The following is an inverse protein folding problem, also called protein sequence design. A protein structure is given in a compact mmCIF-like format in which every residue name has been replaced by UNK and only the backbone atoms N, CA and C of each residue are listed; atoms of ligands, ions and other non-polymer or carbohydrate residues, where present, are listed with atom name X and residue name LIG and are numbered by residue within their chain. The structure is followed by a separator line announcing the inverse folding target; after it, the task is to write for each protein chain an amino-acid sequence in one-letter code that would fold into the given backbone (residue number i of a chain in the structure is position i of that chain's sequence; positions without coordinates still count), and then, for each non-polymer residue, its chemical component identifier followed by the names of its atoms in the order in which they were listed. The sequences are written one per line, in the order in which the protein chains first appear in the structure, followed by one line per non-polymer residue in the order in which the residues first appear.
data_IF_221042338797
#
_entry.id   IF_221042338797
#
_cell.length_a   1.000
_cell.length_b   1.000
_cell.length_c   1.000
_cell.angle_alpha   90.00
_cell.angle_beta   90.00
_cell.angle_gamma   90.00
#
_symmetry.space_group_name_H-M   'P 1'
#
loop_
_entity.id
_entity.type
_entity.pdbx_description
1 polymer ?
#
# COMPACT_ATOMS: atom_id res chain seq x y z
N UNK A 1 2.04 -12.27 -11.38
CA UNK A 1 1.87 -11.72 -10.62
C UNK A 1 2.89 -10.27 -9.95
N UNK A 2 2.23 -9.20 -9.99
CA UNK A 2 2.74 -8.06 -10.16
C UNK A 2 3.57 -7.81 -8.12
N UNK A 3 4.50 -6.89 -8.86
CA UNK A 3 5.13 -6.88 -6.75
C UNK A 3 4.26 -5.77 -6.34
N UNK A 4 4.60 -5.71 -5.13
CA UNK A 4 4.05 -4.80 -4.38
C UNK A 4 4.54 -3.31 -4.47
N UNK A 5 5.70 -2.86 -5.11
CA UNK A 5 6.22 -1.73 -5.90
C UNK A 5 5.58 -1.52 -7.25
N UNK A 6 5.19 -2.07 -7.95
CA UNK A 6 4.30 -2.15 -8.88
C UNK A 6 3.30 -1.95 -8.50
N UNK A 7 2.29 -2.38 -7.43
CA UNK A 7 1.09 -1.79 -6.95
C UNK A 7 0.91 -0.75 -6.70
N UNK A 8 2.61 -0.36 -5.68
CA UNK A 8 2.53 1.21 -5.28
C UNK A 8 2.55 2.45 -6.46
N UNK A 9 3.21 2.05 -7.20
CA UNK A 9 3.54 2.96 -8.69
C UNK A 9 2.01 3.09 -9.31
N UNK A 10 1.24 2.14 -9.09
CA UNK A 10 -0.04 2.61 -9.84
C UNK A 10 -0.94 3.08 -8.56
N UNK A 11 -0.80 2.71 -7.72
CA UNK A 11 -1.36 3.98 -6.37
C UNK A 11 -0.92 5.21 -6.88
N UNK A 12 0.17 5.70 -6.82
CA UNK A 12 0.79 6.95 -7.23
C UNK A 12 0.15 7.53 -8.38
N UNK A 13 -0.14 6.62 -9.69
CA UNK A 13 -0.72 7.22 -10.68
C UNK A 13 -1.62 7.53 -10.61
N UNK A 14 -2.87 7.22 -9.59
CA UNK A 14 -4.28 7.31 -9.75
C UNK A 14 -4.03 8.29 -8.29
N UNK A 15 -3.60 8.22 -7.42
CA UNK A 15 -4.05 9.17 -6.47
C UNK A 15 -2.79 10.24 -6.36
N UNK A 16 -2.68 10.51 -6.77
CA UNK A 16 -1.91 11.86 -7.04
C UNK A 16 -1.16 13.41 -5.58
N UNK A 17 -2.63 13.59 -5.71
CA UNK A 17 -2.45 14.48 -4.06
C UNK A 17 -2.53 13.34 -2.96
N UNK A 18 -1.74 12.91 -2.28
CA UNK A 18 -1.79 12.47 -1.08
C UNK A 18 -2.08 13.66 0.30
N UNK A 19 -2.75 13.86 0.60
CA UNK A 19 -2.85 14.66 1.84
C UNK A 19 -2.37 13.91 3.08
N UNK A 20 -2.53 12.75 3.53
CA UNK A 20 -2.03 12.18 4.42
C UNK A 20 -1.11 11.75 4.93
N UNK A 21 -0.43 11.97 5.25
CA UNK A 21 1.07 11.79 5.60
C UNK A 21 1.30 10.20 5.50
N UNK A 22 0.74 9.63 6.74
CA UNK A 22 0.97 8.17 7.05
C UNK A 22 1.02 7.35 5.63
N UNK A 23 -0.23 8.02 5.32
CA UNK A 23 -0.68 7.18 4.04
C UNK A 23 1.00 7.27 2.77
N UNK A 24 1.17 8.46 2.72
CA UNK A 24 2.20 8.85 1.91
C UNK A 24 3.66 8.56 2.13
N UNK A 25 3.66 8.51 3.61
CA UNK A 25 4.78 7.24 3.96
C UNK A 25 4.94 6.01 3.75
N UNK A 26 4.37 5.19 4.16
CA UNK A 26 3.51 3.98 3.33
C UNK A 26 3.66 3.71 2.02
N UNK A 27 3.06 4.56 1.24
CA UNK A 27 3.32 4.27 -0.16
C UNK A 27 4.82 4.50 -0.90
N UNK A 28 5.66 5.13 0.20
CA UNK A 28 7.08 5.47 -0.54
C UNK A 28 7.93 4.01 0.42
N UNK A 29 7.23 3.76 0.99
CA UNK A 29 7.71 2.36 1.58
C UNK A 29 7.80 1.05 0.72
N UNK A 30 6.21 0.88 0.32
CA UNK A 30 5.88 -0.02 -0.72
C UNK A 30 6.37 0.15 -2.18
N UNK A 31 7.13 1.14 -2.30
CA UNK A 31 7.43 1.53 -3.97
C UNK A 31 9.11 1.20 -3.63
N UNK A 32 9.61 0.04 -2.25
CA UNK A 32 11.00 -0.63 -1.92
C UNK A 32 10.57 -1.66 -2.42
N UNK A 33 9.54 -2.46 -2.23
CA UNK A 33 9.02 -3.86 -1.93
C UNK A 33 8.96 -4.57 -3.05
N UNK A 34 9.63 -5.58 -2.64
CA UNK A 34 9.40 -7.21 -3.25
C UNK A 34 8.20 -7.89 -4.09
N UNK A 35 7.97 -8.64 -4.08
CA UNK A 35 6.62 -9.99 -4.65
C UNK A 35 6.17 -9.85 -3.19
N UNK A 36 6.58 -9.62 -2.01
CA UNK A 36 5.84 -9.73 -0.79
C UNK A 36 5.69 -8.64 0.17
N UNK A 37 5.23 -8.13 1.05
CA UNK A 37 5.53 -7.12 1.49
C UNK A 37 6.83 -7.76 2.82
N UNK A 38 7.74 -6.12 2.70
CA UNK A 38 9.18 -6.26 2.90
C UNK A 38 9.29 -5.07 3.91
N UNK A 39 10.31 -5.14 5.02
CA UNK A 39 10.30 -5.18 6.00
C UNK A 39 11.00 -3.37 5.19
N UNK A 40 10.71 -2.23 5.71
CA UNK A 40 10.88 -1.20 5.11
C UNK A 40 11.69 -0.03 6.26
N UNK A 41 13.21 0.38 6.32
CA UNK A 41 13.55 0.75 7.48
C UNK A 41 14.08 -0.28 8.13
N UNK A 42 14.22 0.50 9.63
CA UNK A 42 14.87 -0.40 10.57
C UNK A 42 13.89 -1.31 11.32
N UNK A 43 12.97 -0.97 11.79
CA UNK A 43 11.80 -1.50 12.54
C UNK A 43 10.68 -1.30 11.77
N UNK A 44 10.21 -1.37 10.45
CA UNK A 44 8.90 -1.69 10.40
C UNK A 44 8.52 -2.80 9.76
N UNK A 45 7.64 -3.21 9.81
CA UNK A 45 7.35 -4.52 8.99
C UNK A 45 6.62 -4.26 8.01
N UNK A 46 6.86 -5.20 7.10
CA UNK A 46 6.10 -4.49 5.84
C UNK A 46 4.27 -4.94 5.69
N UNK A 47 4.38 -5.96 6.32
CA UNK A 47 3.14 -5.98 6.55
C UNK A 47 2.04 -4.93 7.46
N UNK A 48 2.81 -4.50 8.66
CA UNK A 48 2.73 -3.26 9.21
C UNK A 48 2.40 -1.99 8.41
N UNK A 49 3.06 -2.01 7.39
CA UNK A 49 3.28 -1.13 6.62
C UNK A 49 1.95 -0.81 5.46
N UNK A 50 1.70 -1.77 5.15
CA UNK A 50 0.32 -1.55 4.29
C UNK A 50 -0.90 -2.18 4.83
N UNK A 51 -0.51 -2.55 6.40
CA UNK A 51 -2.22 -1.81 7.36
C UNK A 51 -2.25 -0.78 6.96
N UNK A 52 -0.92 0.21 7.14
CA UNK A 52 -1.08 1.32 7.78
C UNK A 52 -1.37 2.36 6.54
N UNK A 53 -1.02 1.93 5.37
CA UNK A 53 -1.63 2.50 4.08
C UNK A 53 -3.04 2.42 4.03
N UNK A 54 -3.45 1.11 4.25
CA UNK A 54 -4.84 0.48 3.96
C UNK A 54 -5.79 1.72 4.66
N UNK A 55 -5.51 1.96 6.36
CA UNK A 55 -5.90 2.45 7.42
C UNK A 55 -5.91 4.16 6.78
N UNK A 56 -5.38 4.45 6.12
CA UNK A 56 -4.87 5.91 5.82
C UNK A 56 -5.72 6.25 4.48
N UNK A 57 -5.66 5.52 3.76
CA UNK A 57 -6.13 5.72 2.41
C UNK A 57 -8.00 5.84 1.94
N UNK A 58 -8.21 6.34 3.33
CA UNK A 58 -9.91 6.46 3.09
C UNK A 58 -10.31 7.58 2.09
N UNK A 59 -9.53 8.49 1.80
CA UNK A 59 -9.95 9.50 0.85
C UNK A 59 -9.65 9.07 -0.56
N UNK A 60 -9.05 7.67 -1.05
CA UNK A 60 -8.93 7.32 -1.58
C UNK A 60 -9.83 6.34 -2.32
N UNK A 61 -10.51 6.91 -3.26
CA UNK A 61 -11.55 6.58 -4.01
C UNK A 61 -11.82 5.93 -5.40
N UNK A 62 -12.87 5.46 -5.88
CA UNK A 62 -12.62 5.17 -6.93
C UNK A 62 -12.20 3.63 -7.34
N UNK A 63 -13.02 3.05 -8.63
CA UNK A 63 -12.60 1.72 -9.13
C UNK A 63 -11.08 1.28 -9.07
N UNK A 64 -10.16 2.04 -9.19
CA UNK A 64 -8.56 1.92 -9.28
C UNK A 64 -8.44 1.52 -7.62
N UNK A 65 -9.45 2.98 -6.46
CA UNK A 65 -8.43 2.04 -5.06
C UNK A 65 -9.79 1.13 -4.81
N UNK A 66 -10.34 1.02 -5.10
CA UNK A 66 -11.49 -1.02 -4.49
C UNK A 66 -10.65 -1.91 -4.99
N UNK A 67 -10.15 -1.93 -6.42
CA UNK A 67 -9.46 -2.95 -6.66
C UNK A 67 -8.17 -3.35 -6.17
N UNK A 68 -7.06 -1.83 -6.30
CA UNK A 68 -5.83 -2.18 -5.66
C UNK A 68 -5.94 -2.30 -4.26
N UNK A 69 -6.98 -1.81 -3.52
CA UNK A 69 -6.85 -1.98 -1.61
C UNK A 69 -7.39 -3.96 -1.57
N UNK A 70 -8.50 -4.16 -2.43
CA UNK A 70 -8.68 -5.44 -2.36
C UNK A 70 -7.72 -6.72 -2.53
N UNK A 71 -6.23 -6.01 -3.78
CA UNK A 71 -4.95 -7.04 -3.94
C UNK A 71 -4.30 -7.22 -3.13
N UNK A 72 -4.20 -5.61 -2.08
CA UNK A 72 -3.59 -6.02 -1.21
C UNK A 72 -3.83 -6.27 0.15
N UNK A 73 -4.90 -6.30 0.14
CA UNK A 73 -5.70 -7.25 1.28
C UNK A 73 -5.12 -8.72 1.13
N UNK A 74 -5.46 -9.72 -0.16
CA UNK A 74 -5.02 -10.58 -0.39
C UNK A 74 -3.59 -10.92 0.04
N UNK A 75 -2.76 -10.14 -0.84
CA UNK A 75 -0.93 -10.05 -0.34
C UNK A 75 -0.99 -10.21 1.07
N UNK A 76 -1.26 -9.66 1.84
CA UNK A 76 -1.23 -9.71 3.06
C UNK A 76 -1.61 -11.12 3.78
N UNK A 77 -2.81 -11.88 2.77
CA UNK A 77 -3.35 -12.91 3.35
C UNK A 77 -4.21 -13.01 4.74
N UNK A 78 -3.98 -11.63 5.29
CA UNK A 78 -4.90 -11.30 7.02
C UNK A 78 -6.17 -11.13 6.46
N UNK A 79 -7.23 -11.39 7.37
CA UNK A 79 -8.74 -11.29 7.31
C UNK A 79 -9.09 -10.31 8.19
N UNK A 80 -8.31 -9.34 8.87
CA UNK A 80 -8.35 -8.14 9.36
C UNK A 80 -8.10 -7.13 8.59
N UNK A 81 -8.11 -7.24 7.36
CA UNK A 81 -8.17 -6.23 6.44
C UNK A 81 -9.45 -6.14 5.54
#
# INVERSE_FOLDING_TARGET
MRTIREIALEIASDWKVINNGEAREALECMKEMGMVPERCGTDLNGYSVIRTFLAHSVGWRGEVARRVKRELRQRCGHPWL
#
